data_IF_018773458833
#
_entry.id   IF_018773458833
#
_cell.length_a   1.000
_cell.length_b   1.000
_cell.length_c   1.000
_cell.angle_alpha   90.00
_cell.angle_beta   90.00
_cell.angle_gamma   90.00
#
_symmetry.space_group_name_H-M   'P 1'
#
loop_
_entity.id
_entity.type
_entity.pdbx_description
1 polymer ?
#
# COMPACT_ATOMS: atom_id res chain seq x y z
N UNK A 1 0.83 -12.16 -17.47
CA UNK A 1 1.87 -11.69 -16.71
C UNK A 1 1.80 -9.93 -16.31
N UNK A 2 2.64 -9.73 -15.65
CA UNK A 2 2.22 -8.13 -15.31
C UNK A 2 4.03 -7.59 -15.17
N UNK A 3 3.68 -6.65 -15.14
CA UNK A 3 4.97 -5.30 -15.57
C UNK A 3 5.04 -4.18 -14.49
N UNK A 4 5.46 -4.15 -13.84
CA UNK A 4 5.53 -2.18 -13.26
C UNK A 4 6.97 -1.44 -13.19
N UNK A 5 6.39 -0.47 -13.56
CA UNK A 5 7.94 0.19 -13.26
C UNK A 5 7.18 1.84 -12.33
N UNK A 6 8.42 1.59 -11.70
CA UNK A 6 8.25 3.00 -10.50
C UNK A 6 9.08 4.10 -10.79
N UNK A 7 8.41 4.97 -9.65
CA UNK A 7 9.14 6.07 -10.50
C UNK A 7 10.57 6.12 -9.71
N UNK A 8 11.12 5.90 -9.09
CA UNK A 8 12.61 5.42 -8.84
C UNK A 8 13.49 4.68 -9.63
N UNK A 9 12.59 4.54 -11.00
CA UNK A 9 13.29 3.57 -12.01
C UNK A 9 13.31 2.38 -11.75
N UNK A 10 12.69 1.56 -10.83
CA UNK A 10 12.83 0.01 -9.88
C UNK A 10 11.73 -0.48 -10.55
N UNK A 11 11.79 -1.83 -10.94
CA UNK A 11 11.03 -2.70 -11.80
C UNK A 11 10.61 -3.74 -11.55
N UNK A 12 9.42 -4.31 -11.51
CA UNK A 12 9.04 -5.84 -11.17
C UNK A 12 8.49 -6.26 -12.03
N UNK A 13 8.73 -7.53 -12.42
CA UNK A 13 7.75 -8.34 -12.98
C UNK A 13 7.51 -9.74 -12.77
N UNK A 14 6.10 -10.49 -13.61
CA UNK A 14 6.06 -11.87 -13.08
C UNK A 14 4.38 -12.46 -13.22
N UNK A 15 4.13 -13.33 -12.85
CA UNK A 15 2.46 -13.98 -13.20
C UNK A 15 1.78 -13.35 -11.70
N UNK A 16 0.40 -13.21 -12.50
CA UNK A 16 -0.59 -13.40 -11.40
C UNK A 16 -1.11 -14.73 -10.81
N UNK A 17 -1.15 -14.70 -9.16
CA UNK A 17 -2.09 -15.66 -8.75
C UNK A 17 -3.62 -15.33 -8.19
N UNK A 18 -4.17 -16.26 -7.75
CA UNK A 18 -5.24 -16.01 -6.85
C UNK A 18 -5.15 -16.86 -5.48
N UNK A 19 -5.41 -16.26 -4.64
CA UNK A 19 -5.45 -17.36 -3.13
C UNK A 19 -6.34 -16.06 -2.18
N UNK A 20 -5.68 -16.85 -1.02
CA UNK A 20 -6.67 -16.49 0.23
C UNK A 20 -5.38 -15.84 0.98
N UNK A 21 -5.24 -14.45 0.86
CA UNK A 21 -4.46 -13.75 2.19
C UNK A 21 -5.14 -12.63 3.10
N UNK A 22 -4.57 -13.01 4.16
CA UNK A 22 -4.26 -12.80 5.75
C UNK A 22 -3.71 -11.84 6.00
N UNK A 23 -4.44 -10.62 6.96
CA UNK A 23 -3.94 -9.41 7.09
C UNK A 23 -4.52 -9.86 8.75
N UNK A 24 -3.06 -10.42 9.61
CA UNK A 24 -3.16 -9.90 11.02
C UNK A 24 -2.05 -8.80 11.88
N UNK A 25 -2.13 -8.94 13.51
CA UNK A 25 -1.37 -8.69 13.90
C UNK A 25 -0.86 -9.81 14.76
N UNK A 26 -0.03 -9.37 15.58
CA UNK A 26 0.42 -10.22 16.83
C UNK A 26 -0.62 -11.01 17.84
N UNK A 27 -2.18 -10.30 16.99
CA UNK A 27 -3.19 -11.06 18.32
C UNK A 27 -4.04 -11.89 17.33
N UNK A 28 -5.08 -12.54 18.02
CA UNK A 28 -5.85 -13.84 17.55
C UNK A 28 -6.55 -13.71 16.55
N UNK A 29 -6.91 -12.52 15.67
CA UNK A 29 -7.60 -11.99 14.66
C UNK A 29 -7.01 -11.80 13.74
N UNK A 30 -7.80 -12.58 13.09
CA UNK A 30 -7.18 -12.40 11.72
C UNK A 30 -8.04 -12.06 10.63
N UNK A 31 -7.85 -10.84 9.72
CA UNK A 31 -9.04 -10.64 8.68
C UNK A 31 -8.69 -11.56 7.28
N UNK A 32 -9.64 -12.28 6.80
CA UNK A 32 -9.02 -13.51 5.78
C UNK A 32 -9.83 -13.36 4.24
N UNK A 33 -9.34 -12.87 3.77
CA UNK A 33 -9.78 -12.15 2.41
C UNK A 33 -9.42 -13.29 1.24
N UNK A 34 -10.66 -14.41 0.63
CA UNK A 34 -10.31 -15.47 -0.45
C UNK A 34 -10.31 -14.62 -1.87
N UNK A 35 -10.08 -15.18 -2.91
CA UNK A 35 -10.05 -15.21 -4.23
C UNK A 35 -9.14 -14.05 -4.26
N UNK A 36 -7.98 -13.47 -3.89
CA UNK A 36 -7.82 -12.09 -3.90
C UNK A 36 -6.46 -12.52 -5.23
N UNK A 37 -6.66 -11.68 -6.32
CA UNK A 37 -5.89 -11.59 -7.35
C UNK A 37 -4.42 -10.97 -6.90
N UNK A 38 -3.14 -11.58 -6.95
CA UNK A 38 -1.82 -10.79 -6.34
C UNK A 38 -1.09 -11.06 -7.17
N UNK A 39 -0.13 -10.23 -7.61
CA UNK A 39 1.69 -9.84 -8.25
C UNK A 39 2.33 -11.11 -7.77
N UNK A 40 2.48 -12.39 -8.35
CA UNK A 40 3.98 -12.96 -7.84
C UNK A 40 5.04 -12.30 -8.77
N UNK A 41 6.14 -11.59 -8.07
CA UNK A 41 7.02 -11.41 -8.70
C UNK A 41 7.73 -12.26 -8.86
N UNK A 42 8.91 -12.50 -10.21
CA UNK A 42 9.63 -13.91 -10.16
C UNK A 42 10.85 -12.67 -10.68
N UNK A 43 10.82 -11.75 -10.89
CA UNK A 43 11.92 -10.70 -11.40
C UNK A 43 11.89 -9.24 -10.86
N UNK A 44 12.76 -8.50 -10.03
CA UNK A 44 12.45 -7.42 -9.78
C UNK A 44 13.80 -6.58 -9.69
N UNK A 45 14.32 -5.45 -9.78
CA UNK A 45 15.46 -4.42 -9.68
C UNK A 45 15.45 -3.43 -8.95
N UNK A 46 16.21 -2.56 -8.04
CA UNK A 46 16.81 -1.96 -7.81
C UNK A 46 15.65 -1.37 -6.96
N UNK A 47 14.91 -2.25 -5.74
CA UNK A 47 14.67 -1.59 -4.67
C UNK A 47 15.30 -1.83 -3.40
N UNK A 48 15.46 -0.47 -2.88
CA UNK A 48 16.06 -0.24 -1.69
C UNK A 48 15.35 -0.53 -0.60
N UNK A 49 14.24 -0.77 -0.48
CA UNK A 49 13.56 -1.62 0.30
C UNK A 49 13.71 -2.80 1.23
N UNK A 50 13.47 -2.64 2.57
CA UNK A 50 13.55 -4.03 3.52
C UNK A 50 12.47 -4.76 3.50
N UNK A 51 11.47 -4.54 2.56
CA UNK A 51 10.18 -5.61 3.08
C UNK A 51 9.90 -6.33 1.87
N UNK A 52 9.28 -7.56 1.69
CA UNK A 52 9.13 -8.36 0.77
C UNK A 52 8.42 -8.15 -0.16
N UNK A 53 7.06 -6.88 -0.28
CA UNK A 53 6.67 -6.42 -1.16
C UNK A 53 5.44 -5.29 -1.08
N UNK A 54 4.62 -5.20 -1.49
CA UNK A 54 4.29 -3.80 -1.47
C UNK A 54 2.61 -4.17 -1.68
N UNK A 55 1.54 -3.66 -0.75
CA UNK A 55 0.58 -3.77 -0.59
C UNK A 55 -0.47 -2.71 -1.05
N UNK A 56 -0.89 -2.72 -1.94
CA UNK A 56 -1.87 -1.37 -2.59
C UNK A 56 -3.17 -1.31 -1.75
N UNK A 57 -3.05 -0.24 -0.99
CA UNK A 57 -4.63 0.19 -0.84
C UNK A 57 -5.42 1.48 -1.47
N UNK A 58 -5.00 1.80 -2.57
CA UNK A 58 -5.73 2.77 -3.67
C UNK A 58 -7.01 2.23 -3.57
N UNK A 59 -8.11 3.39 -5.06
CA UNK A 59 -9.00 2.91 -5.82
C UNK A 59 -8.27 2.16 -7.15
N UNK A 60 -9.02 1.45 -7.73
CA UNK A 60 -8.79 0.40 -8.76
C UNK A 60 -9.38 1.87 -9.74
N UNK A 61 -8.54 2.09 -10.90
CA UNK A 61 -8.85 2.59 -11.76
C UNK A 61 -9.91 2.09 -12.58
N UNK A 62 -9.75 0.79 -12.58
CA UNK A 62 -10.70 0.04 -13.55
C UNK A 62 -11.52 -1.45 -13.12
N UNK A 63 -12.59 -1.56 -13.84
CA UNK A 63 -13.54 -1.86 -12.69
C UNK A 63 -13.57 -3.39 -13.28
N UNK A 64 -12.26 -3.86 -13.67
CA UNK A 64 -11.74 -5.41 -13.74
C UNK A 64 -11.78 -6.17 -12.80
N UNK A 65 -12.42 -7.30 -12.50
CA UNK A 65 -12.46 -9.09 -11.33
C UNK A 65 -11.18 -9.19 -11.48
N UNK A 66 -10.22 -9.52 -12.32
CA UNK A 66 -8.57 -9.34 -12.12
C UNK A 66 -8.00 -8.30 -11.49
N UNK A 67 -8.58 -7.31 -11.25
CA UNK A 67 -7.47 -6.12 -10.80
C UNK A 67 -8.31 -5.58 -9.40
N UNK A 68 -9.27 -6.20 -8.98
CA UNK A 68 -10.18 -5.83 -7.97
C UNK A 68 -8.84 -5.95 -6.74
N UNK A 69 -8.52 -4.57 -5.70
CA UNK A 69 -7.94 -4.18 -4.45
C UNK A 69 -8.78 -5.25 -3.84
N UNK A 70 -7.73 -5.33 -2.48
CA UNK A 70 -7.46 -6.08 -1.58
C UNK A 70 -8.63 -5.90 -0.62
N UNK A 71 -8.63 -4.53 -0.48
CA UNK A 71 -9.63 -3.63 0.45
C UNK A 71 -11.02 -3.55 0.01
N UNK A 72 -11.02 -3.49 -1.22
CA UNK A 72 -12.42 -3.43 -2.02
C UNK A 72 -12.89 -4.81 -2.04
N UNK A 73 -11.93 -5.90 -1.99
CA UNK A 73 -12.39 -7.36 -2.13
C UNK A 73 -13.07 -7.75 -0.73
N UNK A 74 -12.51 -7.08 0.62
CA UNK A 74 -12.67 -7.49 1.70
C UNK A 74 -14.31 -6.58 2.00
N UNK A 75 -14.64 -5.41 1.67
CA UNK A 75 -15.82 -5.27 1.77
C UNK A 75 -16.33 -5.92 1.01
N UNK A 76 -16.82 -6.01 0.03
CA UNK A 76 -17.71 -7.00 -0.62
C UNK A 76 -17.77 -8.47 -0.30
N UNK A 77 -17.18 -9.14 0.35
CA UNK A 77 -16.97 -10.42 1.23
C UNK A 77 -17.59 -10.22 2.63
N UNK A 78 -18.17 -8.61 3.03
CA UNK A 78 -18.61 -8.34 4.02
C UNK A 78 -17.23 -8.44 5.32
N UNK A 79 -16.36 -8.34 5.02
CA UNK A 79 -15.44 -8.84 6.36
C UNK A 79 -15.00 -7.83 7.01
N UNK A 80 -15.56 -6.06 7.12
CA UNK A 80 -15.80 -5.05 7.16
C UNK A 80 -16.91 -4.46 7.77
N UNK A 81 -17.05 -3.96 8.99
CA UNK A 81 -17.90 -3.09 9.23
C UNK A 81 -18.24 -1.75 8.33
N UNK A 82 -17.29 -1.31 7.93
CA UNK A 82 -17.65 0.21 6.95
C UNK A 82 -16.77 -0.36 5.76
N UNK A 83 -16.90 0.37 4.45
CA UNK A 83 -15.61 0.75 3.88
C UNK A 83 -14.84 1.61 3.94
N UNK A 84 -14.19 1.80 5.32
CA UNK A 84 -12.92 2.81 5.75
C UNK A 84 -12.06 1.92 5.91
N UNK A 85 -10.56 2.45 5.60
CA UNK A 85 -9.77 2.03 6.85
C UNK A 85 -8.73 3.33 7.14
N UNK A 86 -8.43 3.32 8.28
CA UNK A 86 -7.45 4.62 8.78
C UNK A 86 -5.55 3.57 8.80
N UNK A 87 -4.76 4.75 8.16
CA UNK A 87 -3.62 4.55 8.73
C UNK A 87 -3.07 5.42 9.64
N UNK A 88 -2.48 5.39 10.63
CA UNK A 88 -2.02 6.16 12.05
C UNK A 88 -0.62 5.42 11.87
N UNK A 89 0.16 6.88 11.77
CA UNK A 89 1.76 6.41 11.67
C UNK A 89 2.35 7.08 13.18
N UNK A 90 2.86 6.80 14.01
CA UNK A 90 3.58 6.93 15.34
C UNK A 90 4.87 8.19 15.06
N UNK A 91 5.10 9.09 14.11
CA UNK A 91 5.89 9.78 13.53
C UNK A 91 5.23 11.22 12.94
N UNK A 92 6.13 12.25 13.38
CA UNK A 92 5.36 13.81 13.38
C UNK A 92 5.37 13.60 11.80
N UNK A 93 4.25 13.56 11.29
CA UNK A 93 4.69 13.46 9.49
C UNK A 93 4.33 15.30 9.41
N UNK A 94 4.96 15.77 8.57
CA UNK A 94 5.47 17.36 7.88
C UNK A 94 4.34 16.99 6.57
N UNK A 95 2.92 18.02 6.67
CA UNK A 95 2.34 18.05 5.25
C UNK A 95 2.81 19.35 5.20
N UNK A 96 3.66 19.07 3.49
CA UNK A 96 4.12 20.27 2.83
C UNK A 96 2.54 20.23 1.49
N UNK A 97 2.07 21.37 1.63
CA UNK A 97 0.90 22.00 0.59
C UNK A 97 1.88 22.68 -0.25
N UNK A 98 1.62 22.12 -1.56
CA UNK A 98 2.12 22.78 -2.75
C UNK A 98 1.14 23.03 -4.30
N UNK A 99 1.36 24.34 -4.00
CA UNK A 99 0.71 25.11 -4.91
C UNK A 99 0.78 24.73 -5.98
N UNK A 100 1.43 24.23 -7.25
CA UNK A 100 1.87 24.48 -8.25
C UNK A 100 0.53 25.32 -9.47
N UNK A 101 1.23 26.48 -9.96
CA UNK A 101 0.34 27.36 -10.27
C UNK A 101 0.08 26.61 -11.71
N UNK A 102 1.03 25.59 -12.43
CA UNK A 102 0.69 25.01 -13.66
C UNK A 102 0.03 23.54 -13.88
N UNK A 103 -0.15 23.39 -12.82
CA UNK A 103 -0.61 21.40 -12.84
C UNK A 103 -2.00 21.96 -12.02
N UNK A 104 -3.43 21.23 -12.64
CA UNK A 104 -4.61 21.59 -12.43
C UNK A 104 -4.83 20.80 -10.64
N UNK A 105 -3.35 20.17 -10.20
CA UNK A 105 -3.67 19.38 -8.91
C UNK A 105 -2.65 19.84 -7.81
N UNK A 106 -3.83 20.24 -6.90
CA UNK A 106 -2.81 20.41 -5.31
C UNK A 106 -2.66 19.09 -4.69
N UNK A 107 -1.72 18.54 -4.73
CA UNK A 107 -1.52 17.18 -4.46
C UNK A 107 -0.73 16.96 -2.81
N UNK A 108 -0.87 16.39 -1.74
CA UNK A 108 -0.32 15.68 -0.18
C UNK A 108 0.60 15.18 -0.56
N UNK A 109 2.16 15.98 -0.33
CA UNK A 109 3.01 15.67 0.40
C UNK A 109 3.50 14.90 1.82
N UNK A 110 3.69 13.79 2.17
CA UNK A 110 4.09 13.04 2.95
C UNK A 110 5.48 12.93 2.82
N UNK A 111 5.95 13.66 3.59
CA UNK A 111 7.77 13.38 4.33
C UNK A 111 8.18 12.99 5.41
N UNK A 112 8.42 12.17 5.90
CA UNK A 112 9.41 12.03 7.12
C UNK A 112 10.23 13.00 7.62
N UNK A 113 9.90 13.00 8.78
CA UNK A 113 10.93 14.76 9.60
C UNK A 113 11.52 13.78 10.65
N UNK A 114 12.56 13.50 10.10
CA UNK A 114 13.69 12.83 11.12
C UNK A 114 14.18 14.11 12.36
N UNK A 115 13.41 14.09 13.03
CA UNK A 115 14.38 14.94 14.41
C UNK A 115 14.84 13.31 15.45
N UNK A 116 15.68 13.39 15.27
CA UNK A 116 16.33 12.42 16.33
C UNK A 116 16.26 13.11 17.50
N UNK A 117 14.87 12.54 18.43
CA UNK A 117 14.90 12.42 20.08
C UNK A 117 16.53 11.95 20.35
N UNK A 118 17.22 12.53 21.31
CA UNK A 118 17.97 12.22 22.02
C UNK A 118 16.94 12.01 23.24
N UNK A 119 16.82 10.57 24.03
CA UNK A 119 16.30 10.63 24.90
C UNK A 119 17.04 11.18 25.89
N UNK A 120 16.19 12.33 27.26
CA UNK A 120 16.18 12.19 28.64
C UNK A 120 16.91 10.89 29.42
N UNK A 121 18.07 10.74 29.61
CA UNK A 121 17.92 9.18 30.85
C UNK A 121 17.04 9.93 31.92
N UNK A 122 16.53 8.87 32.22
CA UNK A 122 15.75 8.14 33.00
C UNK A 122 15.90 6.91 34.19
#
# INVERSE_FOLDING_TARGET
SWSIKYADLSTASGLYGIDTISLADNSTETLKIRNQYFGMADTWSEFGMAHDGILALSSPYTNESSNRLIFANAVEQNLVEKPMFTIWFDMKVSILLKNDSNANAQYFLFHRSDNVFSSPLS
#
